data_IF_215425355259
#
_entry.id   IF_215425355259
#
_cell.length_a   1.000
_cell.length_b   1.000
_cell.length_c   1.000
_cell.angle_alpha   90.00
_cell.angle_beta   90.00
_cell.angle_gamma   90.00
#
_symmetry.space_group_name_H-M   'P 1'
#
loop_
_entity.id
_entity.type
_entity.pdbx_description
1 polymer ?
#
# COMPACT_ATOMS: atom_id res chain seq x y z
N UNK A 1 42.52 55.28 -7.77
CA UNK A 1 40.88 55.01 -7.77
C UNK A 1 40.49 53.34 -8.30
N UNK A 2 41.46 52.71 -9.02
CA UNK A 2 41.80 51.79 -9.97
C UNK A 2 41.43 50.37 -8.39
N UNK A 3 41.88 50.22 -7.70
CA UNK A 3 42.91 49.67 -6.25
C UNK A 3 41.29 48.71 -5.49
N UNK A 4 40.17 50.14 -5.45
CA UNK A 4 39.60 49.91 -4.49
C UNK A 4 38.04 49.48 -5.31
N UNK A 5 37.72 49.24 -6.63
CA UNK A 5 37.14 48.57 -7.71
C UNK A 5 37.49 47.06 -8.05
N UNK A 6 38.65 47.02 -7.19
CA UNK A 6 38.71 45.42 -7.50
C UNK A 6 38.64 44.50 -6.42
N UNK A 7 38.73 45.05 -5.13
CA UNK A 7 37.95 44.84 -3.76
C UNK A 7 36.67 44.36 -3.68
N UNK A 8 36.06 45.28 -4.49
CA UNK A 8 34.73 45.26 -4.38
C UNK A 8 34.30 43.75 -5.39
N UNK A 9 34.61 43.84 -6.62
CA UNK A 9 34.40 42.85 -7.28
C UNK A 9 34.74 41.39 -6.87
N UNK A 10 36.11 41.51 -6.09
CA UNK A 10 36.40 39.96 -5.61
C UNK A 10 35.42 39.77 -4.24
N UNK A 11 34.95 40.36 -3.43
CA UNK A 11 33.98 40.83 -2.61
C UNK A 11 32.77 40.23 -3.20
N UNK A 12 31.96 40.54 -4.06
CA UNK A 12 31.31 39.97 -4.60
C UNK A 12 31.21 38.61 -5.44
N UNK A 13 32.71 37.99 -6.04
CA UNK A 13 32.30 36.57 -6.66
C UNK A 13 32.68 35.84 -5.17
N UNK A 14 33.50 36.21 -3.87
CA UNK A 14 33.23 35.39 -2.98
C UNK A 14 32.00 35.53 -2.13
N UNK A 15 31.01 36.40 -2.38
CA UNK A 15 29.67 36.78 -1.63
C UNK A 15 28.63 35.43 -2.48
N UNK A 16 28.96 35.83 -4.12
CA UNK A 16 28.29 34.60 -5.01
C UNK A 16 29.04 33.32 -4.92
N UNK A 17 30.01 33.21 -4.85
CA UNK A 17 30.20 31.99 -4.60
C UNK A 17 29.59 31.23 -3.54
N UNK A 18 29.75 32.16 -2.15
CA UNK A 18 28.79 31.36 -0.89
C UNK A 18 27.45 31.08 -1.49
N UNK A 19 26.95 31.42 -2.58
CA UNK A 19 25.27 31.57 -2.19
C UNK A 19 24.98 30.78 -3.68
N UNK A 20 26.07 30.32 -4.28
CA UNK A 20 25.81 29.70 -5.30
C UNK A 20 26.26 28.21 -4.86
N UNK A 21 27.24 27.85 -3.76
CA UNK A 21 27.16 26.48 -2.98
C UNK A 21 26.35 26.08 -2.03
N UNK A 22 25.46 27.14 -1.29
CA UNK A 22 23.96 27.12 -0.64
C UNK A 22 22.95 26.75 -1.75
N UNK A 23 23.30 27.10 -2.91
CA UNK A 23 21.62 27.02 -3.92
C UNK A 23 21.99 25.53 -4.29
N UNK A 24 23.36 24.52 -4.07
CA UNK A 24 22.98 22.88 -3.63
C UNK A 24 21.44 22.79 -2.48
N UNK A 25 20.50 23.15 -2.93
CA UNK A 25 19.03 23.06 -2.37
C UNK A 25 19.73 21.80 -0.86
N UNK A 26 19.72 22.17 -0.18
CA UNK A 26 19.16 20.93 1.07
C UNK A 26 17.92 20.28 0.32
N UNK A 27 17.86 19.37 -0.09
CA UNK A 27 17.49 18.30 -0.47
C UNK A 27 16.74 17.87 0.92
N UNK A 28 15.53 18.11 1.32
CA UNK A 28 15.05 17.78 2.53
C UNK A 28 15.24 16.50 2.50
N UNK A 29 15.83 15.57 3.71
CA UNK A 29 16.38 14.29 3.61
C UNK A 29 14.60 13.47 4.06
N UNK A 30 13.57 13.69 3.33
CA UNK A 30 12.80 13.15 3.43
C UNK A 30 12.26 12.13 4.39
N UNK A 31 13.63 10.69 4.47
CA UNK A 31 13.40 9.64 4.37
C UNK A 31 14.57 9.84 6.11
N UNK A 32 14.29 8.62 6.35
CA UNK A 32 14.83 8.70 7.59
C UNK A 32 15.72 7.65 7.72
N UNK A 33 16.93 7.76 8.03
CA UNK A 33 18.22 7.07 7.97
C UNK A 33 18.08 5.76 9.14
N UNK A 34 17.81 6.56 10.00
CA UNK A 34 17.53 5.34 11.21
C UNK A 34 16.50 3.82 10.91
N UNK A 35 15.12 4.23 10.34
CA UNK A 35 14.26 3.73 10.16
C UNK A 35 14.76 2.95 8.78
N UNK A 36 15.61 3.06 7.83
CA UNK A 36 15.78 2.61 6.83
C UNK A 36 16.53 0.77 7.46
N UNK A 37 17.17 1.16 8.02
CA UNK A 37 17.70 0.07 9.23
C UNK A 37 17.12 -0.72 9.51
N UNK A 38 15.89 -0.52 9.67
CA UNK A 38 15.01 -1.59 9.98
C UNK A 38 14.57 -2.54 8.66
N UNK A 39 14.61 -1.95 7.65
CA UNK A 39 13.77 -2.66 6.22
C UNK A 39 12.54 -3.34 6.41
N UNK A 40 11.20 -1.87 7.00
CA UNK A 40 10.16 -2.87 6.97
C UNK A 40 9.90 -2.34 6.08
N UNK A 41 8.70 -3.60 5.77
CA UNK A 41 7.73 -3.69 4.81
C UNK A 41 5.96 -3.30 5.16
N UNK A 42 5.19 -4.04 4.12
CA UNK A 42 3.80 -4.37 4.32
C UNK A 42 3.17 -5.29 5.18
N UNK A 43 4.93 -6.05 5.91
CA UNK A 43 4.62 -6.85 6.75
C UNK A 43 4.84 -6.59 7.87
N UNK A 44 4.82 -5.23 8.37
CA UNK A 44 5.87 -4.53 9.32
C UNK A 44 4.54 -3.96 10.31
N UNK A 45 3.88 -4.83 11.64
CA UNK A 45 3.11 -4.43 11.71
C UNK A 45 3.32 -2.97 12.99
N UNK A 46 4.87 -2.59 12.98
CA UNK A 46 5.26 -1.24 13.77
C UNK A 46 4.88 -0.16 12.84
N UNK A 47 4.26 -0.31 11.81
CA UNK A 47 4.21 0.86 10.46
C UNK A 47 2.51 0.78 10.20
N UNK A 48 2.47 -0.51 9.84
CA UNK A 48 1.22 -0.59 8.92
C UNK A 48 0.05 -1.71 9.39
N UNK A 49 -1.35 -1.64 9.23
CA UNK A 49 -1.89 -2.90 9.23
C UNK A 49 -1.91 -4.13 8.84
N UNK A 50 -1.45 -5.27 9.37
CA UNK A 50 -1.71 -6.55 8.58
C UNK A 50 -2.99 -6.68 7.60
N UNK A 51 -3.00 -7.54 6.99
CA UNK A 51 -4.08 -8.02 5.80
C UNK A 51 -5.05 -8.53 6.68
N UNK A 52 -6.59 -8.74 6.46
CA UNK A 52 -7.05 -9.58 6.97
C UNK A 52 -7.18 -11.11 7.35
N UNK A 53 -6.30 -11.93 6.42
CA UNK A 53 -5.50 -12.99 6.80
C UNK A 53 -4.00 -13.00 7.39
N UNK A 54 -3.86 -12.03 7.77
CA UNK A 54 -2.74 -12.45 8.59
C UNK A 54 -3.12 -11.97 9.96
N UNK A 55 -2.18 -11.85 10.89
CA UNK A 55 -2.03 -11.73 12.31
C UNK A 55 -0.98 -10.69 12.63
N UNK A 56 -0.34 -10.03 13.70
CA UNK A 56 0.77 -9.82 14.06
C UNK A 56 1.77 -10.21 15.53
N UNK A 57 2.31 -10.74 15.13
CA UNK A 57 3.56 -11.49 15.93
C UNK A 57 4.78 -10.68 15.73
N UNK A 58 5.03 -10.77 16.83
CA UNK A 58 6.80 -9.53 17.26
C UNK A 58 7.10 -8.91 16.25
N UNK A 59 5.73 -8.09 15.89
CA UNK A 59 6.39 -6.79 14.82
C UNK A 59 6.01 -7.27 13.61
N UNK A 60 5.82 -8.40 13.14
CA UNK A 60 5.70 -9.29 11.67
C UNK A 60 4.63 -9.43 11.75
N UNK A 61 3.39 -8.96 10.67
CA UNK A 61 2.66 -9.53 9.97
C UNK A 61 2.40 -11.18 9.39
N UNK A 62 2.17 -11.92 10.21
CA UNK A 62 2.35 -13.70 10.06
C UNK A 62 0.93 -14.18 9.48
N UNK A 63 1.12 -15.14 8.39
CA UNK A 63 -0.23 -15.72 8.05
C UNK A 63 -1.38 -16.89 9.15
N UNK A 64 -2.66 -16.22 9.17
CA UNK A 64 -3.69 -16.88 9.87
C UNK A 64 -3.71 -17.73 9.28
N UNK A 65 -4.26 -18.93 9.84
CA UNK A 65 -5.14 -20.08 9.53
C UNK A 65 -6.16 -20.35 8.91
N UNK A 66 -6.47 -20.61 7.73
CA UNK A 66 -7.92 -20.90 7.03
C UNK A 66 -9.42 -20.66 7.68
N UNK A 67 -8.87 -21.68 8.86
CA UNK A 67 -9.82 -21.55 10.10
C UNK A 67 -10.16 -20.43 10.92
N UNK A 68 -9.56 -19.40 11.21
CA UNK A 68 -9.33 -18.26 11.72
C UNK A 68 -10.07 -17.12 11.02
N UNK A 69 -10.09 -17.10 9.74
CA UNK A 69 -11.05 -16.26 8.98
C UNK A 69 -12.20 -16.40 9.36
N UNK A 70 -13.14 -14.90 9.71
CA UNK A 70 -14.32 -14.89 9.39
C UNK A 70 -15.01 -15.69 8.08
N UNK A 71 -16.44 -16.56 8.49
CA UNK A 71 -16.67 -17.72 8.05
C UNK A 71 -18.02 -16.90 7.10
N UNK A 72 -17.96 -15.17 7.32
CA UNK A 72 -18.84 -14.50 6.72
C UNK A 72 -18.55 -13.83 5.94
N UNK A 73 -18.69 -14.20 3.84
CA UNK A 73 -18.44 -13.67 3.03
C UNK A 73 -18.79 -14.75 2.01
N UNK A 74 -18.10 -13.57 0.82
CA UNK A 74 -18.59 -14.44 -0.84
C UNK A 74 -17.30 -15.97 -1.03
N UNK A 75 -18.06 -16.72 -1.49
CA UNK A 75 -17.06 -17.90 -2.29
C UNK A 75 -15.81 -17.04 -3.07
N UNK A 76 -14.65 -18.22 -3.51
CA UNK A 76 -13.73 -17.53 -4.32
C UNK A 76 -13.33 -19.00 -4.68
N UNK A 77 -12.39 -18.85 -5.99
CA UNK A 77 -11.94 -19.80 -6.47
C UNK A 77 -10.61 -19.53 -7.18
N UNK A 78 -9.81 -20.45 -6.94
CA UNK A 78 -8.23 -20.31 -6.87
C UNK A 78 -7.78 -20.84 -8.41
N UNK A 79 -6.76 -20.45 -8.83
CA UNK A 79 -6.01 -21.28 -9.76
C UNK A 79 -5.60 -22.65 -10.22
N UNK A 80 -5.58 -23.30 -9.26
CA UNK A 80 -6.12 -24.80 -9.05
C UNK A 80 -7.25 -25.24 -9.67
N UNK A 81 -8.24 -24.60 -9.51
CA UNK A 81 -9.71 -25.23 -9.56
C UNK A 81 -10.61 -25.53 -8.23
N UNK A 82 -9.63 -24.99 -7.04
CA UNK A 82 -10.13 -24.97 -5.78
C UNK A 82 -10.94 -24.07 -5.43
N UNK A 83 -12.44 -24.99 -5.04
CA UNK A 83 -12.95 -23.82 -4.56
C UNK A 83 -13.22 -23.18 -2.90
N UNK A 84 -12.82 -22.25 -2.41
CA UNK A 84 -13.39 -21.97 -0.69
C UNK A 84 -14.81 -21.15 -0.08
N UNK A 85 -14.53 -21.32 0.69
CA UNK A 85 -15.67 -20.66 1.07
C UNK A 85 -16.14 -19.19 1.53
N UNK A 86 -14.63 -18.75 1.62
CA UNK A 86 -14.44 -17.40 1.96
C UNK A 86 -13.14 -17.17 1.22
N UNK A 87 -13.51 -15.71 0.18
CA UNK A 87 -11.76 -14.78 -0.11
C UNK A 87 -10.56 -15.11 1.04
N UNK A 88 -10.95 -14.58 2.28
CA UNK A 88 -10.38 -14.66 3.47
C UNK A 88 -9.42 -16.17 3.41
N UNK A 89 -9.98 -17.03 3.59
CA UNK A 89 -9.86 -18.66 3.59
C UNK A 89 -8.37 -18.52 2.29
N UNK A 90 -9.01 -18.46 1.01
CA UNK A 90 -8.15 -18.36 -0.14
C UNK A 90 -6.71 -18.28 0.11
N UNK A 91 -6.76 -16.43 0.23
CA UNK A 91 -5.82 -15.24 0.77
C UNK A 91 -4.72 -15.98 2.13
N UNK A 92 -5.70 -16.70 2.79
CA UNK A 92 -4.87 -17.37 3.96
C UNK A 92 -3.93 -18.70 3.31
N UNK A 93 -4.18 -19.10 3.14
CA UNK A 93 -4.23 -20.49 2.41
C UNK A 93 -2.98 -19.93 1.20
N UNK A 94 -3.10 -19.06 0.92
CA UNK A 94 -1.95 -18.45 -0.62
C UNK A 94 -0.86 -18.11 0.13
N UNK A 95 -0.73 -16.91 1.43
CA UNK A 95 0.09 -16.40 2.28
C UNK A 95 0.84 -17.74 3.16
N UNK A 96 -0.21 -18.77 3.56
CA UNK A 96 0.61 -20.38 3.77
C UNK A 96 1.76 -20.66 2.66
N UNK A 97 0.96 -21.08 1.46
CA UNK A 97 1.88 -21.85 0.62
C UNK A 97 1.54 -20.87 -0.74
N UNK A 98 2.71 -20.18 -0.61
CA UNK A 98 2.89 -19.64 -2.06
C UNK A 98 2.24 -20.79 -3.33
N UNK A 99 1.82 -19.87 -4.00
CA UNK A 99 1.44 -20.29 -5.67
C UNK A 99 -0.14 -20.74 -5.98
N UNK A 100 -0.97 -20.71 -4.91
CA UNK A 100 -2.69 -21.09 -4.87
C UNK A 100 -2.86 -19.37 -4.99
N UNK A 101 -3.36 -19.33 -6.47
CA UNK A 101 -3.25 -17.72 -6.81
C UNK A 101 -5.04 -17.67 -6.68
N UNK A 102 -5.38 -16.39 -6.31
CA UNK A 102 -7.24 -15.88 -6.49
C UNK A 102 -7.47 -16.10 -8.07
N UNK A 103 -8.51 -16.60 -8.90
CA UNK A 103 -8.59 -16.57 -9.85
C UNK A 103 -10.13 -16.03 -10.30
N UNK A 104 -11.08 -16.45 -9.55
CA UNK A 104 -12.71 -15.68 -9.89
C UNK A 104 -13.27 -15.63 -8.73
N UNK A 105 -13.90 -14.33 -8.80
CA UNK A 105 -15.41 -14.81 -7.65
C UNK A 105 -16.09 -15.72 -7.96
N UNK A 106 -16.80 -16.30 -6.78
CA UNK A 106 -17.91 -17.13 -6.75
C UNK A 106 -17.35 -18.52 -7.02
N UNK A 107 -17.81 -19.68 -7.42
CA UNK A 107 -17.29 -20.79 -8.06
C UNK A 107 -16.47 -21.35 -9.00
N UNK A 108 -15.41 -22.05 -9.17
CA UNK A 108 -14.82 -22.38 -10.14
C UNK A 108 -15.03 -23.05 -11.23
N UNK A 109 -15.19 -22.14 -12.35
CA UNK A 109 -15.48 -22.96 -13.84
C UNK A 109 -14.53 -23.63 -14.45
N UNK A 110 -15.08 -24.78 -15.15
CA UNK A 110 -14.17 -26.34 -15.82
C UNK A 110 -13.76 -25.26 -17.15
N UNK A 111 -13.51 -24.44 -17.60
CA UNK A 111 -13.10 -23.67 -18.47
C UNK A 111 -12.65 -21.85 -18.59
N UNK A 112 -12.75 -21.54 -17.20
CA UNK A 112 -12.19 -20.17 -16.79
C UNK A 112 -10.74 -19.83 -16.89
N UNK A 113 -10.21 -19.22 -17.82
CA UNK A 113 -8.58 -19.61 -17.98
C UNK A 113 -8.28 -17.35 -17.50
N UNK A 114 -7.37 -17.12 -16.63
CA UNK A 114 -6.94 -16.17 -16.84
C UNK A 114 -5.78 -16.30 -17.21
N UNK A 115 -5.21 -15.07 -18.26
CA UNK A 115 -4.09 -14.71 -18.42
C UNK A 115 -3.66 -13.23 -18.94
N UNK A 116 -2.21 -13.41 -18.64
CA UNK A 116 -1.58 -11.66 -18.60
C UNK A 116 -0.71 -12.11 -19.82
N UNK A 117 -0.75 -11.13 -20.36
CA UNK A 117 0.89 -11.18 -21.75
C UNK A 117 1.37 -9.71 -22.10
N UNK A 118 2.87 -9.73 -22.35
CA UNK A 118 3.16 -8.19 -22.84
C UNK A 118 3.35 -8.65 -24.30
N UNK A 119 2.48 -7.62 -25.43
CA UNK A 119 2.68 -7.72 -26.85
C UNK A 119 3.47 -6.55 -27.14
N UNK A 120 4.40 -6.86 -27.94
CA UNK A 120 5.43 -5.38 -29.09
C UNK A 120 6.56 -5.15 -28.35
N UNK A 121 6.89 -5.55 -27.24
CA UNK A 121 8.21 -5.49 -26.72
C UNK A 121 9.42 -6.11 -27.57
N UNK A 122 10.86 -5.59 -27.20
CA UNK A 122 11.65 -6.05 -27.69
C UNK A 122 12.32 -7.34 -26.87
N UNK A 123 12.06 -6.80 -25.58
CA UNK A 123 12.18 -8.14 -24.73
C UNK A 123 10.96 -8.69 -24.00
N UNK A 124 11.17 -9.87 -22.74
CA UNK A 124 10.44 -10.64 -21.87
C UNK A 124 9.77 -9.88 -21.37
N UNK A 125 10.76 -8.48 -20.52
CA UNK A 125 10.35 -8.13 -19.94
C UNK A 125 9.34 -6.08 -20.04
N UNK A 126 9.25 -5.88 -21.43
CA UNK A 126 8.57 -4.76 -21.43
C UNK A 126 7.11 -5.00 -22.97
N UNK A 127 6.53 -4.03 -22.75
CA UNK A 127 5.61 -4.42 -24.07
C UNK A 127 4.39 -3.55 -23.10
N UNK A 128 3.13 -3.78 -24.10
CA UNK A 128 1.80 -3.20 -24.06
C UNK A 128 0.78 -4.27 -23.46
N UNK A 129 0.09 -4.24 -22.35
CA UNK A 129 -0.21 -5.31 -21.53
C UNK A 129 -1.55 -5.78 -22.11
N UNK A 130 -1.38 -7.27 -22.35
CA UNK A 130 -2.91 -7.65 -22.80
C UNK A 130 -3.40 -8.64 -22.06
N UNK A 131 -5.04 -8.48 -21.46
CA UNK A 131 -5.43 -9.07 -20.36
C UNK A 131 -6.11 -10.49 -21.32
N UNK A 132 -6.57 -11.35 -20.94
CA UNK A 132 -7.40 -12.48 -21.01
C UNK A 132 -8.20 -12.63 -19.57
N UNK A 133 -9.66 -11.78 -19.30
CA UNK A 133 -10.30 -12.28 -18.48
C UNK A 133 -10.86 -13.70 -18.57
N UNK A 134 -11.14 -14.04 -16.92
CA UNK A 134 -11.67 -15.35 -17.22
C UNK A 134 -13.39 -15.62 -17.71
N UNK A 135 -13.97 -14.86 -17.57
CA UNK A 135 -14.99 -14.64 -18.42
C UNK A 135 -15.38 -14.49 -19.93
N UNK A 136 -14.39 -14.44 -20.39
CA UNK A 136 -14.03 -13.88 -21.61
C UNK A 136 -13.14 -14.85 -22.41
N UNK A 137 -13.54 -14.85 -23.94
CA UNK A 137 -12.49 -15.21 -25.03
C UNK A 137 -11.67 -14.16 -25.36
N UNK A 138 -12.06 -13.06 -25.38
CA UNK A 138 -11.88 -11.84 -26.33
C UNK A 138 -10.58 -11.44 -25.09
N UNK A 139 -9.14 -11.16 -25.64
CA UNK A 139 -7.86 -10.95 -25.37
C UNK A 139 -8.19 -9.24 -25.46
N UNK A 140 -8.17 -8.34 -24.53
CA UNK A 140 -7.91 -6.79 -24.30
C UNK A 140 -7.05 -6.09 -23.95
N UNK A 141 -6.89 -4.86 -24.06
CA UNK A 141 -5.47 -4.22 -23.94
C UNK A 141 -5.97 -3.26 -22.78
N UNK A 142 -4.89 -3.02 -21.69
CA UNK A 142 -5.32 -1.79 -20.58
C UNK A 142 -5.19 -0.26 -20.88
N UNK A 143 -6.26 0.40 -20.39
CA UNK A 143 -6.35 2.09 -20.92
C UNK A 143 -4.68 2.76 -19.98
N UNK A 144 -4.18 3.47 -20.58
CA UNK A 144 -3.05 4.02 -20.11
C UNK A 144 -3.38 5.24 -19.10
N UNK A 145 -4.59 5.61 -19.54
CA UNK A 145 -5.24 6.87 -18.64
C UNK A 145 -5.32 6.20 -16.82
N UNK A 146 -5.73 4.71 -16.55
CA UNK A 146 -6.16 3.77 -15.38
C UNK A 146 -4.76 3.61 -14.55
N UNK A 147 -4.01 3.12 -15.77
CA UNK A 147 -2.38 2.74 -15.39
C UNK A 147 -1.80 3.15 -14.61
N UNK A 148 -1.53 3.10 -13.29
CA UNK A 148 -0.20 3.57 -12.44
C UNK A 148 0.65 2.56 -11.90
N UNK A 149 1.26 2.62 -10.63
CA UNK A 149 2.78 1.79 -10.47
C UNK A 149 1.57 0.82 -9.38
N UNK A 150 0.66 1.26 -8.80
CA UNK A 150 -0.29 0.32 -7.91
C UNK A 150 -0.44 -1.41 -9.39
N UNK A 151 -0.95 -1.02 -10.32
CA UNK A 151 -1.30 -2.00 -11.40
C UNK A 151 0.04 -2.30 -11.48
N UNK A 152 1.21 -1.56 -12.01
CA UNK A 152 2.16 -2.43 -12.74
C UNK A 152 2.70 -3.30 -12.48
N UNK A 153 3.13 -3.08 -10.82
CA UNK A 153 3.72 -3.71 -10.12
C UNK A 153 2.96 -5.01 -9.99
N UNK A 154 1.41 -5.03 -9.72
CA UNK A 154 0.63 -6.45 -9.57
C UNK A 154 1.02 -7.21 -10.59
N UNK A 155 0.87 -6.67 -12.32
CA UNK A 155 1.09 -7.03 -13.67
C UNK A 155 2.58 -7.78 -13.75
N UNK A 156 3.60 -7.00 -13.27
CA UNK A 156 4.60 -7.84 -12.68
C UNK A 156 5.28 -9.23 -12.36
N UNK A 157 3.95 -8.67 -11.32
CA UNK A 157 4.50 -9.79 -10.23
C UNK A 157 3.57 -10.95 -10.58
N UNK A 158 2.72 -10.92 -11.31
CA UNK A 158 2.04 -12.15 -12.31
C UNK A 158 2.68 -12.77 -13.72
N UNK A 159 3.53 -11.70 -13.86
CA UNK A 159 4.29 -12.16 -15.43
C UNK A 159 6.34 -13.43 -14.65
N UNK A 160 5.44 -12.89 -13.33
CA UNK A 160 6.95 -13.16 -12.44
C UNK A 160 8.04 -13.11 -12.21
N UNK A 161 7.97 -11.55 -12.17
CA UNK A 161 8.80 -10.89 -12.16
C UNK A 161 8.47 -9.81 -10.57
N UNK A 162 9.12 -10.95 -9.41
CA UNK A 162 8.97 -10.60 -7.56
C UNK A 162 9.62 -8.99 -7.61
N UNK A 163 9.99 -8.49 -8.01
CA UNK A 163 10.48 -7.25 -8.27
C UNK A 163 9.60 -6.19 -8.10
N UNK A 164 8.99 -6.53 -9.28
CA UNK A 164 7.52 -5.43 -10.13
C UNK A 164 8.08 -4.73 -10.53
N UNK A 165 7.47 -3.56 -11.26
CA UNK A 165 7.55 -2.73 -12.41
C UNK A 165 8.60 -1.90 -11.75
N UNK A 166 9.46 -1.33 -13.22
CA UNK A 166 10.29 -0.32 -13.57
C UNK A 166 9.57 1.19 -13.18
N UNK A 167 10.33 2.14 -12.44
CA UNK A 167 9.50 3.48 -12.35
C UNK A 167 10.50 4.35 -13.35
N UNK A 168 11.26 4.11 -13.96
CA UNK A 168 12.52 5.04 -14.21
C UNK A 168 12.18 5.03 -16.03
N UNK A 169 12.19 3.88 -16.27
CA UNK A 169 11.83 3.32 -17.95
C UNK A 169 10.63 3.21 -18.15
N UNK A 170 9.49 3.97 -19.22
CA UNK A 170 8.77 3.71 -20.10
C UNK A 170 8.87 2.81 -21.48
N UNK A 171 8.24 1.86 -22.15
CA UNK A 171 8.07 1.84 -23.08
C UNK A 171 7.26 2.48 -24.41
N UNK A 172 8.65 3.04 -25.22
CA UNK A 172 7.91 4.15 -26.42
C UNK A 172 8.05 2.66 -27.51
N UNK A 173 6.16 2.93 -27.82
CA UNK A 173 6.33 1.58 -29.12
C UNK A 173 6.72 3.24 -30.58
N UNK A 174 7.61 2.64 -31.58
CA UNK A 174 7.40 3.80 -32.78
C UNK A 174 6.47 2.69 -34.05
N UNK A 175 5.80 3.42 -34.17
CA UNK A 175 4.71 2.90 -35.07
C UNK A 175 3.98 1.88 -34.65
N UNK A 176 3.07 1.57 -34.22
CA UNK A 176 1.75 0.63 -33.99
C UNK A 176 0.62 1.46 -34.56
N UNK A 177 -0.03 0.82 -35.14
CA UNK A 177 -1.17 0.73 -35.55
C UNK A 177 -2.19 -0.35 -34.97
N UNK A 178 -2.68 0.17 -33.74
CA UNK A 178 -3.50 -0.62 -33.23
C UNK A 178 -5.03 -0.38 -33.60
N UNK A 179 -5.26 -0.65 -34.44
CA UNK A 179 -7.15 -0.30 -34.19
C UNK A 179 -8.11 -1.22 -32.55
N UNK A 180 -7.54 -1.13 -31.98
CA UNK A 180 -8.27 -0.95 -30.38
C UNK A 180 -9.26 -0.15 -30.24
N UNK A 181 -11.07 -0.28 -30.41
CA UNK A 181 -11.34 1.15 -30.09
C UNK A 181 -11.81 0.58 -28.26
N UNK A 182 -11.64 -0.56 -28.05
CA UNK A 182 -11.82 -0.88 -26.28
C UNK A 182 -10.94 -1.07 -25.63
N UNK A 183 -10.64 -0.54 -24.36
CA UNK A 183 -9.73 -0.99 -23.05
C UNK A 183 -10.40 -1.46 -21.90
N UNK A 184 -9.53 -2.08 -20.58
CA UNK A 184 -9.87 -2.51 -19.59
C UNK A 184 -9.29 -0.98 -18.60
N UNK A 185 -10.22 -0.51 -18.35
CA UNK A 185 -9.72 0.38 -17.17
C UNK A 185 -9.58 -0.96 -15.87
N UNK A 186 -8.02 -0.87 -15.33
CA UNK A 186 -7.81 -1.55 -13.79
C UNK A 186 -7.06 -0.71 -12.93
N UNK A 187 -7.98 -1.36 -11.77
CA UNK A 187 -7.69 -0.46 -10.14
C UNK A 187 -7.35 -1.41 -9.27
N UNK A 188 -6.41 -1.19 -9.08
CA UNK A 188 -5.63 -2.17 -7.96
C UNK A 188 -5.63 -1.12 -6.20
N UNK A 189 -4.74 -2.03 -5.63
CA UNK A 189 -4.32 -1.28 -4.06
C UNK A 189 -2.90 -1.37 -4.29
N UNK A 190 -2.40 -2.28 -4.64
CA UNK A 190 -0.76 -2.54 -5.30
C UNK A 190 0.09 -3.87 -4.21
N UNK A 191 -1.21 -4.05 -3.68
CA UNK A 191 0.01 -5.23 -2.85
C UNK A 191 -0.83 -6.69 -3.10
N UNK A 192 -1.60 -6.53 -3.90
CA UNK A 192 -2.10 -7.54 -5.03
C UNK A 192 -1.17 -8.59 -5.49
N UNK A 193 -1.74 -10.27 -5.42
CA UNK A 193 -0.56 -11.62 -5.93
C UNK A 193 -1.00 -11.50 -7.38
N UNK A 194 -1.83 -10.87 -7.78
CA UNK A 194 -2.45 -11.26 -9.38
C UNK A 194 -3.43 -10.35 -9.54
N UNK A 195 -3.20 -10.04 -11.25
CA UNK A 195 -4.54 -9.07 -11.16
C UNK A 195 -6.07 -9.06 -11.55
N UNK A 196 -5.72 -10.72 -11.02
CA UNK A 196 -7.38 -11.11 -10.83
C UNK A 196 -7.98 -10.62 -9.62
N UNK A 197 -7.57 -10.37 -8.80
CA UNK A 197 -7.99 -9.15 -7.68
C UNK A 197 -8.50 -8.55 -7.74
N UNK A 198 -7.80 -7.25 -8.83
CA UNK A 198 -8.30 -5.73 -9.21
C UNK A 198 -9.61 -5.78 -9.53
N UNK A 199 -10.38 -4.97 -9.90
CA UNK A 199 -11.27 -4.43 -10.53
C UNK A 199 -10.88 -4.03 -12.10
N UNK A 200 -11.65 -4.71 -12.83
CA UNK A 200 -11.69 -4.23 -14.31
C UNK A 200 -13.28 -3.65 -14.73
N UNK A 201 -13.21 -2.72 -15.27
CA UNK A 201 -14.09 -2.05 -16.16
C UNK A 201 -13.86 -1.70 -17.84
N UNK A 202 -14.91 -1.38 -18.34
CA UNK A 202 -15.06 -1.65 -19.99
C UNK A 202 -14.88 -0.25 -20.07
N UNK A 203 -14.05 0.65 -20.60
CA UNK A 203 -13.98 1.44 -21.58
C UNK A 203 -13.61 1.89 -23.07
N UNK A 204 -14.58 2.55 -23.39
CA UNK A 204 -14.09 3.33 -25.14
C UNK A 204 -13.20 3.88 -25.01
N UNK A 205 -12.18 3.71 -25.99
CA UNK A 205 -10.73 4.75 -26.44
C UNK A 205 -11.07 4.89 -27.73
N UNK A 206 -10.29 6.29 -27.97
CA UNK A 206 -10.82 7.22 -29.32
C UNK A 206 -9.34 6.92 -30.17
N UNK A 207 -8.21 6.06 -29.87
CA UNK A 207 -6.99 5.53 -30.40
C UNK A 207 -5.97 4.72 -29.46
N UNK A 208 -4.94 4.38 -30.19
CA UNK A 208 -4.08 3.60 -29.51
C UNK A 208 -3.12 3.88 -28.89
N UNK A 209 -2.71 5.26 -28.79
CA UNK A 209 -1.91 6.31 -27.61
C UNK A 209 -2.50 5.83 -26.53
N UNK A 210 -3.65 5.58 -26.03
CA UNK A 210 -4.37 5.39 -24.67
C UNK A 210 -4.03 3.71 -24.34
N UNK A 211 -3.26 2.82 -24.61
CA UNK A 211 -2.89 1.51 -24.22
C UNK A 211 -1.96 2.04 -22.82
N UNK A 212 -1.71 0.86 -22.10
CA UNK A 212 -0.78 1.21 -20.98
C UNK A 212 0.59 0.08 -21.71
N UNK A 213 1.54 0.90 -21.15
CA UNK A 213 2.83 -0.02 -21.73
C UNK A 213 3.59 -0.39 -20.19
N UNK A 214 4.23 -1.05 -19.77
CA UNK A 214 4.76 -1.39 -18.72
C UNK A 214 6.22 -2.12 -19.00
N UNK A 215 6.93 -1.74 -18.37
CA UNK A 215 8.61 -2.41 -18.25
C UNK A 215 8.77 -2.79 -16.59
N UNK A 216 9.12 -4.76 -17.26
CA UNK A 216 9.29 -5.17 -15.38
C UNK A 216 10.82 -4.55 -15.00
N UNK A 217 11.03 -5.00 -13.72
CA UNK A 217 12.36 -4.18 -13.32
C UNK A 217 13.44 -5.83 -13.62
N UNK A 218 13.92 -5.44 -14.06
CA UNK A 218 15.40 -6.70 -13.79
C UNK A 218 16.81 -6.22 -13.48
N UNK A 219 17.25 -6.68 -12.65
CA UNK A 219 18.61 -6.01 -12.25
C UNK A 219 19.75 -5.79 -12.78
N UNK A 220 19.66 -6.33 -14.02
CA UNK A 220 20.98 -5.92 -15.29
C UNK A 220 20.89 -4.59 -16.07
N UNK A 221 19.27 -3.98 -15.53
CA UNK A 221 19.36 -3.01 -15.99
C UNK A 221 19.93 -1.59 -15.23
N UNK A 222 19.65 -1.48 -14.02
CA UNK A 222 19.88 -0.38 -13.12
C UNK A 222 21.12 -0.56 -12.71
N UNK A 223 22.20 0.48 -12.56
CA UNK A 223 23.57 0.25 -11.91
C UNK A 223 23.08 1.73 -10.43
N UNK A 224 23.35 1.15 -9.28
CA UNK A 224 23.05 2.50 -8.10
C UNK A 224 23.81 3.93 -8.66
N UNK A 225 22.82 5.20 -8.66
CA UNK A 225 23.54 6.32 -8.93
C UNK A 225 23.29 6.77 -7.63
N UNK A 226 24.00 8.19 -7.24
CA UNK A 226 24.23 8.57 -5.82
C UNK A 226 22.44 9.13 -5.64
N UNK A 227 21.81 9.43 -6.73
CA UNK A 227 20.32 9.36 -6.34
C UNK A 227 19.49 8.44 -6.45
N UNK A 228 19.69 7.09 -5.86
CA UNK A 228 18.97 6.01 -6.20
C UNK A 228 18.67 5.59 -4.52
N UNK A 229 17.46 4.88 -4.74
CA UNK A 229 16.70 4.32 -3.57
C UNK A 229 16.70 3.23 -3.72
N UNK A 230 17.03 2.48 -2.36
CA UNK A 230 17.05 1.24 -3.12
C UNK A 230 16.07 0.56 -2.18
N UNK A 231 14.91 0.01 -2.10
CA UNK A 231 13.88 -0.82 -1.82
C UNK A 231 14.25 -1.98 -1.10
N UNK A 232 13.33 -2.60 0.05
CA UNK A 232 13.73 -3.64 0.96
C UNK A 232 13.63 -4.82 -0.42
N UNK A 233 12.87 -5.22 -1.60
CA UNK A 233 13.30 -6.19 -2.49
C UNK A 233 14.08 -6.18 -3.37
N UNK A 234 15.17 -4.92 -3.11
CA UNK A 234 16.40 -4.80 -3.86
C UNK A 234 16.02 -3.82 -5.22
N UNK A 235 14.96 -3.59 -5.51
CA UNK A 235 15.27 -2.72 -6.67
C UNK A 235 15.25 -1.47 -6.14
N UNK A 236 15.43 -0.69 -6.90
CA UNK A 236 16.67 0.48 -7.27
C UNK A 236 15.49 1.66 -7.74
N UNK A 237 15.11 2.63 -7.45
CA UNK A 237 13.97 3.67 -7.75
C UNK A 237 14.71 4.97 -7.89
N UNK A 238 14.20 6.27 -8.59
CA UNK A 238 14.60 7.64 -7.67
C UNK A 238 14.41 7.87 -6.81
N UNK A 239 15.47 8.92 -5.65
CA UNK A 239 15.28 8.90 -4.44
C UNK A 239 13.79 10.17 -4.46
N UNK A 240 13.34 10.47 -5.84
CA UNK A 240 12.08 11.48 -5.96
C UNK A 240 11.14 10.16 -5.65
N UNK A 241 10.83 9.20 -6.34
CA UNK A 241 9.85 8.55 -5.90
C UNK A 241 9.53 7.86 -4.29
N UNK A 242 10.60 8.40 -3.25
CA UNK A 242 10.69 8.06 -2.49
C UNK A 242 9.63 8.65 -1.45
N UNK A 243 8.63 8.31 -0.55
CA UNK A 243 8.08 9.40 0.47
C UNK A 243 6.47 9.79 -0.55
N UNK A 244 6.38 9.49 -1.52
CA UNK A 244 5.68 10.37 -2.43
C UNK A 244 3.89 9.90 -2.33
N UNK A 245 3.68 8.92 -1.50
CA UNK A 245 2.48 8.40 -1.28
C UNK A 245 1.68 7.22 -2.34
N UNK A 246 2.95 6.67 -2.94
CA UNK A 246 2.73 5.60 -4.30
C UNK A 246 3.51 4.53 -3.88
N UNK A 247 3.12 3.36 -3.54
CA UNK A 247 3.66 2.27 -3.60
C UNK A 247 4.32 2.08 -5.13
N UNK A 248 5.56 2.66 -5.16
CA UNK A 248 6.90 2.24 -6.39
C UNK A 248 7.79 0.84 -5.77
N UNK A 249 7.88 0.74 -4.75
CA UNK A 249 8.88 -0.53 -4.45
C UNK A 249 7.78 -1.74 -4.97
N UNK A 250 6.62 -1.95 -4.43
CA UNK A 250 5.71 -2.83 -4.28
C UNK A 250 5.79 -3.62 -3.39
N UNK A 251 6.81 -3.68 -2.18
CA UNK A 251 6.20 -4.14 -1.37
C UNK A 251 5.98 -3.01 0.05
N UNK A 252 6.35 -1.45 -0.16
CA UNK A 252 6.11 -0.40 -0.05
C UNK A 252 7.26 0.32 1.10
N UNK A 253 8.57 -0.59 1.21
CA UNK A 253 9.32 0.06 1.72
C UNK A 253 10.16 1.51 1.14
N UNK A 254 9.73 1.89 0.74
CA UNK A 254 10.07 3.97 0.22
C UNK A 254 8.80 4.19 0.68
N UNK A 255 7.92 4.05 1.59
CA UNK A 255 6.88 4.27 2.05
C UNK A 255 6.27 4.62 3.49
N UNK A 256 7.78 3.55 3.86
CA UNK A 256 7.36 3.72 5.28
C UNK A 256 8.28 3.73 6.55
N UNK A 257 9.36 4.99 5.92
CA UNK A 257 10.03 5.56 6.44
C UNK A 257 10.73 7.31 6.61
N UNK A 258 9.26 7.99 6.50
CA UNK A 258 9.05 8.89 5.85
C UNK A 258 8.67 10.34 7.35
N UNK A 259 9.63 11.44 7.02
CA UNK A 259 9.91 12.23 8.19
C UNK A 259 8.29 13.50 7.31
N UNK A 260 8.41 13.57 6.68
CA UNK A 260 7.64 14.20 6.12
C UNK A 260 6.91 13.43 4.65
N UNK A 261 5.65 13.68 4.02
CA UNK A 261 5.75 13.30 2.30
C UNK A 261 6.05 14.28 1.20
N UNK A 262 6.05 13.89 0.18
CA UNK A 262 6.48 14.52 -1.22
C UNK A 262 4.74 14.34 -2.05
N UNK A 263 4.77 15.72 -2.33
CA UNK A 263 3.32 16.31 -3.34
C UNK A 263 2.34 16.24 -2.34
N UNK A 264 0.86 15.96 -2.32
CA UNK A 264 0.00 15.99 -2.47
C UNK A 264 -0.80 14.80 -1.03
N UNK A 265 0.10 13.38 -1.07
CA UNK A 265 0.09 12.51 -0.02
C UNK A 265 0.30 13.11 1.41
N UNK A 266 -0.72 12.24 2.22
CA UNK A 266 -0.51 12.23 3.17
C UNK A 266 0.14 11.53 4.48
N UNK A 267 0.83 12.57 5.38
CA UNK A 267 1.53 12.00 6.14
C UNK A 267 1.18 11.60 7.59
N UNK A 268 1.09 10.41 8.06
CA UNK A 268 0.81 9.47 9.41
C UNK A 268 1.76 9.65 10.17
N UNK A 269 1.50 10.37 11.65
CA UNK A 269 2.21 10.59 12.74
C UNK A 269 3.51 9.17 13.36
N UNK A 270 2.84 7.97 12.48
CA UNK A 270 4.05 6.84 12.42
C UNK A 270 5.27 7.15 11.38
N UNK A 271 5.23 8.21 10.89
CA UNK A 271 6.70 8.17 9.63
C UNK A 271 6.30 7.64 8.53
N UNK A 272 4.48 7.27 7.91
CA UNK A 272 3.81 6.51 6.78
C UNK A 272 3.28 7.53 5.71
N UNK A 273 3.27 7.69 4.49
CA UNK A 273 3.02 8.39 3.45
C UNK A 273 2.15 7.20 2.83
N UNK A 274 0.92 7.87 2.40
CA UNK A 274 -0.37 7.27 1.92
C UNK A 274 -1.01 8.25 0.96
N UNK A 275 -1.45 7.35 -0.03
CA UNK A 275 -2.16 8.66 -1.21
C UNK A 275 -3.26 9.10 -0.29
N UNK A 276 -3.21 10.64 -1.03
CA UNK A 276 -4.50 11.64 -0.58
C UNK A 276 -5.74 11.28 -0.50
N UNK A 277 -6.30 9.98 -1.53
CA UNK A 277 -7.52 9.83 -1.45
C UNK A 277 -7.85 8.49 -0.79
N UNK A 278 -6.97 8.19 0.48
CA UNK A 278 -7.35 7.07 1.53
C UNK A 278 -7.35 7.91 3.01
N UNK A 279 -7.29 9.08 2.49
CA UNK A 279 -8.15 10.17 4.03
C UNK A 279 -9.30 10.02 4.02
N UNK A 280 -10.47 9.54 4.65
CA UNK A 280 -11.59 9.77 4.70
C UNK A 280 -12.21 8.78 3.58
N UNK A 281 -11.90 7.64 3.28
CA UNK A 281 -12.21 6.65 2.66
C UNK A 281 -13.40 5.25 3.72
N UNK A 282 -13.08 5.87 4.90
CA UNK A 282 -13.83 4.72 5.90
C UNK A 282 -12.80 3.66 6.07
N UNK A 283 -11.72 2.90 5.71
CA UNK A 283 -10.82 2.38 5.97
C UNK A 283 -9.29 3.28 6.90
N UNK A 284 -9.19 2.69 8.39
CA UNK A 284 -8.49 3.47 8.83
C UNK A 284 -6.59 2.50 8.58
N UNK A 285 -6.14 3.54 7.67
CA UNK A 285 -4.87 3.35 7.12
C UNK A 285 -3.33 3.50 8.02
N UNK A 286 -3.61 4.85 8.54
CA UNK A 286 -2.52 5.17 9.51
C UNK A 286 -2.54 4.23 10.84
N UNK A 287 -1.60 3.73 11.30
CA UNK A 287 -2.27 3.41 12.65
C UNK A 287 -2.47 3.93 13.92
N UNK A 288 -2.24 5.15 13.81
CA UNK A 288 -2.49 6.35 14.74
C UNK A 288 -3.87 6.89 14.29
N UNK A 289 -4.21 6.19 13.31
CA UNK A 289 -6.24 6.77 12.58
C UNK A 289 -6.38 8.29 12.46
N UNK A 290 -5.37 8.80 12.46
CA UNK A 290 -5.84 10.49 12.17
C UNK A 290 -6.54 10.72 10.79
N UNK A 291 -5.79 9.71 9.42
CA UNK A 291 -6.39 9.95 8.27
C UNK A 291 -7.93 9.74 8.21
N UNK A 292 -9.11 9.15 9.15
CA UNK A 292 -10.06 9.04 9.23
C UNK A 292 -10.90 9.76 10.25
N UNK A 293 -10.25 10.93 10.96
CA UNK A 293 -10.76 11.98 11.90
C UNK A 293 -10.84 13.36 11.66
N UNK A 294 -12.61 14.33 11.26
CA UNK A 294 -12.29 15.12 10.92
C UNK A 294 -12.72 14.78 9.80
N UNK A 295 -13.66 14.22 9.20
CA UNK A 295 -13.69 13.91 7.43
C UNK A 295 -15.38 14.62 6.83
N UNK A 296 -15.45 15.77 7.79
CA UNK A 296 -17.53 16.41 7.64
C UNK A 296 -16.52 17.27 6.78
N UNK A 297 -17.45 16.71 5.58
CA UNK A 297 -17.39 17.73 3.83
C UNK A 297 -16.77 16.33 2.75
N UNK A 298 -16.96 15.65 3.17
CA UNK A 298 -15.92 14.51 2.09
C UNK A 298 -17.09 13.26 2.23
N UNK A 299 -17.88 14.39 1.03
CA UNK A 299 -18.58 13.25 0.30
C UNK A 299 -18.20 11.86 -0.35
N UNK A 300 -18.60 10.64 -0.21
CA UNK A 300 -18.21 9.52 -1.46
C UNK A 300 -18.63 10.14 -2.75
N UNK A 301 -17.74 10.01 -3.62
CA UNK A 301 -18.27 10.45 -5.18
C UNK A 301 -18.80 8.81 -5.40
N UNK A 302 -20.02 8.86 -5.32
CA UNK A 302 -20.86 7.54 -6.03
C UNK A 302 -20.11 7.11 -7.64
N UNK A 303 -20.08 5.60 -7.39
CA UNK A 303 -19.95 5.32 -9.06
C UNK A 303 -20.17 5.53 -10.04
N UNK A 304 -19.71 6.37 -10.83
CA UNK A 304 -20.09 6.63 -11.94
C UNK A 304 -20.88 5.06 -12.52
N UNK A 305 -21.61 5.03 -13.46
CA UNK A 305 -22.29 4.06 -14.12
C UNK A 305 -21.13 3.40 -15.29
N UNK A 306 -20.63 2.50 -14.94
CA UNK A 306 -19.37 1.67 -15.82
C UNK A 306 -19.67 0.39 -15.87
N UNK A 307 -19.52 -0.05 -16.39
CA UNK A 307 -20.12 -2.01 -16.69
C UNK A 307 -18.63 -2.68 -16.20
N UNK A 308 -19.25 -3.13 -14.61
CA UNK A 308 -18.08 -3.92 -13.63
C UNK A 308 -17.64 -5.57 -14.70
N UNK A 309 -17.05 -5.63 -15.02
CA UNK A 309 -16.59 -6.66 -15.45
C UNK A 309 -16.28 -8.04 -14.33
N UNK A 310 -15.46 -7.53 -13.09
CA UNK A 310 -14.96 -8.50 -12.00
C UNK A 310 -15.05 -7.55 -10.66
N UNK A 311 -15.82 -8.41 -9.96
CA UNK A 311 -16.04 -8.27 -8.47
C UNK A 311 -14.75 -7.34 -7.77
N UNK A 312 -14.97 -6.38 -7.15
CA UNK A 312 -14.02 -5.69 -6.77
C UNK A 312 -13.61 -6.29 -5.06
N UNK A 313 -12.10 -7.16 -5.47
CA UNK A 313 -12.00 -7.87 -3.87
C UNK A 313 -10.88 -6.98 -2.95
N UNK A 314 -10.93 -6.34 -2.97
CA UNK A 314 -10.34 -4.73 -2.45
C UNK A 314 -11.87 -4.24 -1.60
N UNK A 315 -13.16 -4.36 -2.06
CA UNK A 315 -13.90 -3.72 -1.43
C UNK A 315 -14.25 -5.06 -0.14
N UNK A 316 -14.14 -5.95 -0.52
CA UNK A 316 -14.07 -7.54 0.39
C UNK A 316 -13.04 -7.70 1.43
N UNK A 317 -12.02 -7.28 1.00
CA UNK A 317 -11.36 -7.06 1.74
C UNK A 317 -11.72 -5.90 3.38
N UNK A 318 -11.92 -5.21 2.63
CA UNK A 318 -12.52 -3.91 3.46
C UNK A 318 -13.56 -4.65 4.64
N UNK A 319 -14.01 -5.40 3.79
CA UNK A 319 -15.41 -5.97 4.37
C UNK A 319 -14.86 -6.66 5.40
N UNK A 320 -14.11 -8.12 5.18
CA UNK A 320 -13.74 -8.72 5.97
C UNK A 320 -12.95 -7.90 6.91
N UNK A 321 -12.44 -6.75 7.02
CA UNK A 321 -11.58 -6.48 7.89
C UNK A 321 -12.39 -5.79 9.08
N UNK A 322 -13.36 -5.36 8.90
CA UNK A 322 -14.77 -4.72 9.71
C UNK A 322 -14.99 -5.60 10.54
N UNK A 323 -15.27 -7.02 10.07
CA UNK A 323 -15.59 -8.21 11.08
C UNK A 323 -14.65 -8.55 11.67
N UNK A 324 -13.66 -8.26 11.48
CA UNK A 324 -12.50 -8.48 12.79
C UNK A 324 -12.77 -8.14 14.13
N UNK A 325 -12.28 -8.73 15.00
CA UNK A 325 -12.89 -8.57 16.59
C UNK A 325 -12.70 -7.29 17.13
N UNK A 326 -13.35 -5.85 17.64
CA UNK A 326 -13.12 -5.10 17.81
C UNK A 326 -12.74 -5.03 19.39
N UNK A 327 -11.80 -4.79 19.76
CA UNK A 327 -11.21 -4.32 21.40
C UNK A 327 -11.49 -3.35 21.92
N UNK A 328 -12.74 -3.14 22.70
CA UNK A 328 -12.99 -1.77 23.45
C UNK A 328 -12.03 -1.64 24.58
N UNK A 329 -11.32 -0.61 24.09
CA UNK A 329 -10.28 0.02 25.38
C UNK A 329 -10.15 1.70 25.11
N UNK A 330 -10.05 2.16 26.45
CA UNK A 330 -10.32 3.83 26.44
C UNK A 330 -11.55 4.53 26.09
N UNK A 331 -12.72 3.68 25.96
CA UNK A 331 -14.32 4.26 25.43
C UNK A 331 -14.64 5.11 26.70
N UNK A 332 -14.70 6.41 25.97
CA UNK A 332 -14.93 7.08 27.23
C UNK A 332 -16.57 6.89 28.02
N UNK A 333 -17.44 6.25 27.32
CA UNK A 333 -19.25 5.81 27.98
C UNK A 333 -19.33 4.26 27.96
N UNK A 334 -18.14 3.58 28.48
CA UNK A 334 -18.71 2.18 29.65
C UNK A 334 -19.20 2.67 30.88
N UNK A 335 -21.03 2.44 30.84
CA UNK A 335 -21.77 2.12 32.23
C UNK A 335 -21.38 0.82 32.58
N UNK A 336 -20.18 0.34 32.47
CA UNK A 336 -20.29 -1.21 32.89
C UNK A 336 -19.68 -1.07 34.54
N UNK A 337 -20.34 -0.43 35.29
CA UNK A 337 -19.80 -0.41 36.92
C UNK A 337 -19.96 -1.69 37.27
N UNK A 338 -19.03 -2.37 37.36
CA UNK A 338 -18.55 -3.88 38.09
C UNK A 338 -18.30 -2.39 39.37
N UNK A 339 -19.14 -1.99 40.43
CA UNK A 339 -18.56 -1.33 41.76
C UNK A 339 -17.77 -2.64 42.40
N UNK A 340 -16.86 -2.70 42.40
CA UNK A 340 -16.17 -3.26 44.00
C UNK A 340 -16.00 -2.40 44.29
N UNK A 341 -16.58 -2.54 46.14
CA UNK A 341 -16.37 -1.53 46.70
C UNK A 341 -14.93 -1.08 47.26
N UNK A 342 -14.55 0.08 46.50
CA UNK A 342 -13.35 0.68 47.21
C UNK A 342 -13.43 0.89 48.36
N UNK A 343 -12.90 0.62 49.51
CA UNK A 343 -12.67 1.46 51.04
C UNK A 343 -11.85 2.78 50.96
N UNK A 344 -12.42 3.74 50.78
CA UNK A 344 -11.50 4.85 51.11
C UNK A 344 -11.02 5.52 49.52
N UNK A 345 -11.02 6.70 49.25
CA UNK A 345 -10.54 7.84 48.18
C UNK A 345 -11.71 8.71 47.62
N UNK A 346 -11.32 9.42 47.20
CA UNK A 346 -11.87 10.15 46.08
C UNK A 346 -12.74 9.88 45.00
N UNK A 347 -13.43 10.24 44.66
CA UNK A 347 -13.91 9.68 43.08
C UNK A 347 -13.36 10.84 41.72
N UNK A 348 -12.69 9.95 40.72
CA UNK A 348 -12.05 10.42 39.68
C UNK A 348 -13.16 10.81 39.29
N UNK A 349 -13.00 12.38 38.67
CA UNK A 349 -13.57 13.08 37.35
C UNK A 349 -13.06 12.11 36.14
N UNK A 350 -14.49 12.21 35.51
CA UNK A 350 -14.14 11.59 33.73
C UNK A 350 -12.69 12.19 33.55
N UNK A 351 -11.61 11.27 32.70
CA UNK A 351 -10.74 12.14 32.14
C UNK A 351 -9.44 12.42 32.72
N UNK A 352 -9.32 12.29 34.02
CA UNK A 352 -8.12 12.36 35.10
C UNK A 352 -7.29 11.07 34.79
N UNK A 353 -7.87 9.97 34.86
CA UNK A 353 -7.01 8.91 34.95
C UNK A 353 -6.28 8.74 33.97
N UNK A 354 -4.64 9.49 33.12
CA UNK A 354 -3.64 9.24 32.55
C UNK A 354 -2.69 8.03 33.52
N UNK A 355 -2.72 7.15 32.91
CA UNK A 355 -1.83 6.09 33.81
C UNK A 355 -1.45 6.04 34.77
N UNK A 356 -2.20 4.72 35.18
CA UNK A 356 -1.91 4.20 36.76
C UNK A 356 -0.55 3.54 37.07
N UNK A 357 0.34 4.27 36.16
CA UNK A 357 2.04 3.65 36.27
C UNK A 357 2.18 4.05 37.21
N UNK A 358 2.15 5.51 38.24
CA UNK A 358 2.70 5.83 39.47
C UNK A 358 2.33 5.67 40.75
N UNK A 359 0.63 4.81 41.10
CA UNK A 359 0.80 4.43 42.28
C UNK A 359 1.40 3.33 42.99
N UNK A 360 2.16 2.77 42.07
CA UNK A 360 3.35 1.35 42.76
C UNK A 360 4.17 1.50 42.78
N UNK A 361 5.29 2.73 43.54
CA UNK A 361 6.34 2.82 43.39
C UNK A 361 6.92 2.64 45.14
N UNK A 362 5.42 1.85 46.22
CA UNK A 362 6.26 1.54 47.20
C UNK A 362 5.56 0.29 47.69
N UNK A 363 4.89 -0.72 47.19
CA UNK A 363 4.48 -1.94 48.20
C UNK A 363 4.71 -3.53 47.52
N UNK A 364 5.53 -3.76 47.92
CA UNK A 364 6.08 -5.26 47.59
C UNK A 364 4.93 -6.04 48.61
N UNK A 365 3.58 -6.54 47.79
CA UNK A 365 3.05 -7.78 48.04
C UNK A 365 2.34 -8.26 46.74
N UNK A 366 2.84 -9.14 46.54
CA UNK A 366 1.90 -10.31 45.25
C UNK A 366 0.58 -10.25 45.54
N UNK A 367 0.38 -9.99 44.28
CA UNK A 367 -1.47 -9.71 44.19
C UNK A 367 -1.71 -9.48 42.60
N UNK A 368 -1.98 -10.92 41.98
CA UNK A 368 -2.08 -10.89 40.26
C UNK A 368 -3.46 -10.61 40.09
N UNK A 369 -3.51 -9.72 39.70
CA UNK A 369 -5.13 -8.66 38.98
C UNK A 369 -4.52 -8.69 37.80
N UNK A 370 -5.34 -9.65 37.21
CA UNK A 370 -5.49 -9.91 35.74
C UNK A 370 -6.59 -8.30 35.10
N UNK A 371 -5.66 -7.32 34.91
CA UNK A 371 -6.30 -6.65 34.04
C UNK A 371 -6.25 -7.32 32.25
N UNK A 372 -7.43 -7.39 31.78
CA UNK A 372 -7.28 -7.38 30.56
C UNK A 372 -7.05 -6.17 30.05
N UNK A 373 -5.86 -6.16 29.84
CA UNK A 373 -5.09 -5.53 28.95
C UNK A 373 -3.65 -6.86 28.56
N UNK A 374 -4.46 -7.58 27.56
CA UNK A 374 -3.62 -8.70 26.66
C UNK A 374 -3.58 -7.67 25.53
N UNK A 375 -2.27 -7.06 25.85
CA UNK A 375 -1.37 -6.44 25.01
C UNK A 375 -0.52 -8.10 24.33
N UNK A 376 -1.53 -8.19 22.89
CA UNK A 376 -0.96 -8.69 21.64
C UNK A 376 0.02 -8.17 21.41
N UNK A 377 1.38 -8.05 21.62
CA UNK A 377 2.66 -7.90 21.01
C UNK A 377 2.70 -8.29 19.49
#
# INVERSE_FOLDING_TARGET
MLLHVFLLFLCFHLSFCQVSLRLHTAQEELVEKKCLAKKYTHLSCNKVFCQPWQKCIEGTCICKLPYQCPKNGTSACATNGRNFLTYCQLKSLECLRPGTKFLNNGTCTAEGKFSVSLKYGSTDSEGIVEVKLVDQDKTMFICKSSWTMREANVACLDLGFQQGADTQRSFQSSNLSINATECLHVHCRGLETSLTECTFTKRRTVGYQDLADVVCYTQKADSPTDDSFQCVNGKYISQAEACNGINDCGDQSDELCCKACRGKSFHCKSGVCIPSQYRCNGEVDCITGEDEVGCEGFASVAPEETEILTADMDAERRRIKSLLPTISCGIKNRMHIRRKRVVGGKPAQLGKMKQISDIFKGLHKVYTLEFCCIILK
#
